data_IF_115724645601
#
_entry.id   IF_115724645601
#
_cell.length_a   1.000
_cell.length_b   1.000
_cell.length_c   1.000
_cell.angle_alpha   90.00
_cell.angle_beta   90.00
_cell.angle_gamma   90.00
#
_symmetry.space_group_name_H-M   'P 1'
#
loop_
_entity.id
_entity.type
_entity.pdbx_description
1 polymer ?
#
# COMPACT_ATOMS: atom_id res chain seq x y z
N UNK A 1 -22.01 14.72 3.18
CA UNK A 1 -21.73 14.14 2.17
C UNK A 1 -21.01 13.65 1.59
N UNK A 2 -19.47 14.37 1.84
CA UNK A 2 -18.32 14.39 1.97
C UNK A 2 -17.89 12.38 2.26
N UNK A 3 -18.46 12.69 3.79
CA UNK A 3 -18.35 10.93 4.43
C UNK A 3 -19.13 10.01 4.16
N UNK A 4 -20.10 10.23 3.72
CA UNK A 4 -21.21 9.30 2.59
C UNK A 4 -20.81 8.94 1.42
N UNK A 5 -19.62 9.75 0.75
CA UNK A 5 -18.63 9.82 -0.46
C UNK A 5 -17.29 8.98 -0.11
N UNK A 6 -17.10 8.93 0.91
CA UNK A 6 -15.70 8.60 1.19
C UNK A 6 -16.02 6.85 1.58
N UNK A 7 -17.28 7.00 2.60
CA UNK A 7 -17.48 5.58 3.01
C UNK A 7 -18.20 4.60 1.80
N UNK A 8 -18.52 5.27 0.22
CA UNK A 8 -19.08 4.47 -0.27
C UNK A 8 -17.89 3.87 -1.26
N UNK A 9 -16.78 5.10 -1.59
CA UNK A 9 -15.72 4.48 -2.15
C UNK A 9 -14.45 4.07 -1.55
N UNK A 10 -14.36 3.55 -0.33
CA UNK A 10 -14.07 2.17 0.78
C UNK A 10 -15.14 0.94 0.40
N UNK A 11 -15.02 0.76 -0.80
CA UNK A 11 -15.65 -0.67 -1.10
C UNK A 11 -14.79 -1.68 -0.42
N UNK A 12 -14.94 -2.46 0.40
CA UNK A 12 -13.94 -3.11 1.34
C UNK A 12 -13.46 -4.50 0.86
N UNK A 13 -13.79 -4.60 -0.63
CA UNK A 13 -13.27 -5.54 -1.13
C UNK A 13 -12.61 -5.59 -2.18
N UNK A 14 -12.03 -4.06 -2.32
CA UNK A 14 -11.00 -3.91 -3.46
C UNK A 14 -9.51 -4.05 -3.31
N UNK A 15 -9.07 -4.15 -1.82
CA UNK A 15 -7.39 -4.27 -1.51
C UNK A 15 -7.33 -5.50 -0.44
N UNK A 16 -6.99 -6.47 -0.57
CA UNK A 16 -7.44 -7.48 0.32
C UNK A 16 -6.27 -8.24 0.90
N UNK A 17 -4.79 -7.34 1.94
CA UNK A 17 -4.28 -8.08 2.15
C UNK A 17 -4.76 -9.36 3.17
N UNK A 18 -4.58 -10.48 2.97
CA UNK A 18 -5.41 -11.54 3.81
C UNK A 18 -3.79 -12.32 4.99
N UNK A 19 -4.69 -12.79 5.62
CA UNK A 19 -3.84 -13.70 6.77
C UNK A 19 -3.76 -14.89 5.74
N UNK A 20 -2.65 -15.93 6.73
CA UNK A 20 -2.57 -17.37 6.31
C UNK A 20 -4.20 -17.77 6.23
N UNK A 21 -4.89 -18.13 6.88
CA UNK A 21 -6.73 -18.26 6.78
C UNK A 21 -7.57 -17.30 6.11
N UNK A 22 -6.96 -16.35 5.07
CA UNK A 22 -7.91 -15.54 4.24
C UNK A 22 -8.92 -15.05 5.11
N UNK A 23 -8.32 -14.70 6.39
CA UNK A 23 -8.80 -13.10 6.71
C UNK A 23 -8.45 -11.67 6.50
N UNK A 24 -9.30 -10.94 5.53
CA UNK A 24 -8.66 -9.32 5.86
C UNK A 24 -8.09 -9.04 6.51
N UNK A 25 -6.48 -8.75 6.14
CA UNK A 25 -5.88 -7.64 7.67
C UNK A 25 -5.88 -6.32 7.07
N UNK A 26 -6.03 -5.63 5.49
CA UNK A 26 -6.14 -4.44 5.19
C UNK A 26 -7.17 -3.82 5.11
N UNK A 27 -7.54 -2.42 5.66
CA UNK A 27 -8.85 -1.70 6.09
C UNK A 27 -9.70 -2.44 6.79
N UNK A 28 -9.95 -1.40 7.59
CA UNK A 28 -11.21 -1.64 8.75
C UNK A 28 -12.34 -2.53 8.46
N UNK A 29 -12.81 -3.66 8.39
CA UNK A 29 -14.41 -4.11 8.05
C UNK A 29 -14.93 -3.33 8.48
N UNK A 30 -16.44 -3.53 7.40
CA UNK A 30 -17.39 -2.65 8.42
C UNK A 30 -17.53 -3.01 9.80
N UNK A 31 -17.86 -4.03 10.34
CA UNK A 31 -18.06 -4.08 11.46
C UNK A 31 -17.06 -3.86 12.51
N UNK A 32 -15.53 -3.63 12.08
CA UNK A 32 -14.29 -2.85 12.77
C UNK A 32 -14.55 -1.10 12.45
N UNK A 33 -15.31 -0.47 11.61
CA UNK A 33 -15.60 0.65 11.54
C UNK A 33 -16.83 1.03 12.45
N UNK A 34 -17.61 0.34 12.08
CA UNK A 34 -19.14 0.36 13.32
C UNK A 34 -18.55 0.18 15.05
N UNK A 35 -17.87 -0.60 14.96
CA UNK A 35 -16.90 -1.12 16.41
C UNK A 35 -16.27 0.10 16.90
N UNK A 36 -15.03 0.75 16.07
CA UNK A 36 -14.40 1.86 16.35
C UNK A 36 -15.50 2.99 16.56
N UNK A 37 -16.35 3.25 15.93
CA UNK A 37 -17.06 4.38 16.10
C UNK A 37 -17.79 3.98 17.43
N UNK A 38 -18.23 2.98 17.69
CA UNK A 38 -18.83 2.85 19.41
C UNK A 38 -17.89 3.16 19.46
N UNK A 39 -16.54 2.53 20.12
CA UNK A 39 -15.65 2.88 20.83
C UNK A 39 -15.05 4.11 21.26
N UNK A 40 -15.24 5.12 19.77
CA UNK A 40 -14.38 6.05 20.44
C UNK A 40 -15.94 7.50 20.82
N UNK A 41 -17.15 7.15 21.11
CA UNK A 41 -18.01 7.69 21.97
C UNK A 41 -17.28 7.96 23.37
N UNK A 42 -16.75 6.79 24.02
CA UNK A 42 -16.37 7.07 25.44
C UNK A 42 -15.31 8.23 25.54
N UNK A 43 -14.19 7.76 24.50
CA UNK A 43 -12.94 8.91 24.89
C UNK A 43 -13.52 10.10 24.24
N UNK A 44 -14.56 10.30 23.26
CA UNK A 44 -14.85 12.03 23.19
C UNK A 44 -15.60 12.33 24.28
N UNK A 45 -16.42 11.69 24.83
CA UNK A 45 -16.97 12.36 26.01
C UNK A 45 -16.24 12.51 27.77
N UNK A 46 -15.27 11.50 27.78
CA UNK A 46 -13.81 12.19 28.55
C UNK A 46 -13.52 13.30 27.91
N UNK A 47 -12.91 13.29 26.77
CA UNK A 47 -12.51 15.46 26.23
C UNK A 47 -13.25 16.19 26.62
N UNK A 48 -14.39 15.75 26.15
CA UNK A 48 -15.82 16.93 26.63
C UNK A 48 -15.65 17.33 28.11
N UNK A 49 -15.13 16.37 28.91
CA UNK A 49 -14.89 16.50 30.32
C UNK A 49 -13.44 17.16 31.06
N UNK A 50 -12.65 17.16 30.00
CA UNK A 50 -11.34 17.78 30.31
C UNK A 50 -10.63 16.57 31.04
N UNK A 51 -10.84 14.89 30.43
CA UNK A 51 -10.30 14.32 31.00
C UNK A 51 -9.47 13.70 29.94
N UNK A 52 -8.31 14.06 29.82
CA UNK A 52 -7.39 13.74 29.15
C UNK A 52 -6.45 12.44 28.41
N UNK A 53 -6.71 11.92 30.00
CA UNK A 53 -5.79 10.88 30.09
C UNK A 53 -6.70 9.19 29.77
N UNK A 54 -7.94 9.49 30.14
CA UNK A 54 -8.80 8.89 29.31
C UNK A 54 -9.02 9.03 28.08
N UNK A 55 -9.35 9.86 27.25
CA UNK A 55 -8.99 9.95 26.07
C UNK A 55 -7.95 9.94 25.40
N UNK A 56 -6.83 9.75 25.49
CA UNK A 56 -5.93 9.56 25.19
C UNK A 56 -5.63 8.05 24.93
N UNK A 57 -5.90 7.64 26.29
CA UNK A 57 -5.77 5.85 26.14
C UNK A 57 -6.84 5.19 25.17
N UNK A 58 -8.29 5.92 25.53
CA UNK A 58 -8.78 5.45 24.17
C UNK A 58 -8.56 5.40 23.09
N UNK A 59 -8.03 6.35 22.20
CA UNK A 59 -7.63 6.83 21.28
C UNK A 59 -6.50 5.47 20.83
N UNK A 60 -6.01 5.43 21.82
CA UNK A 60 -4.65 4.34 21.16
C UNK A 60 -5.36 3.23 20.92
N UNK A 61 -6.31 2.23 22.54
CA UNK A 61 -6.96 1.64 22.02
C UNK A 61 -7.44 1.08 20.78
N UNK A 62 -8.18 2.29 20.09
CA UNK A 62 -8.84 2.54 18.69
C UNK A 62 -7.53 2.03 17.67
N UNK A 63 -6.92 3.14 18.13
CA UNK A 63 -5.36 2.84 17.12
C UNK A 63 -4.90 1.48 17.02
N UNK A 64 -4.77 0.77 17.91
CA UNK A 64 -3.95 -0.33 18.15
C UNK A 64 -5.00 -1.79 17.55
N UNK A 65 -6.24 -1.30 17.82
CA UNK A 65 -7.52 -2.00 17.07
C UNK A 65 -7.02 -2.61 15.54
N UNK A 66 -7.38 -1.00 15.01
CA UNK A 66 -7.59 -1.01 13.65
C UNK A 66 -6.35 -1.06 12.99
N UNK A 67 -4.99 -0.82 13.76
CA UNK A 67 -3.23 -1.50 13.04
C UNK A 67 -2.73 -2.86 13.13
N UNK A 68 -3.19 -3.71 14.45
CA UNK A 68 -3.04 -4.62 15.16
C UNK A 68 -2.62 -6.37 14.08
N UNK A 69 -3.81 -6.10 13.04
CA UNK A 69 -3.33 -7.02 11.64
C UNK A 69 -2.28 -7.22 11.40
N UNK A 70 -1.81 -5.94 11.07
CA UNK A 70 -0.66 -5.46 9.87
C UNK A 70 0.60 -4.64 10.65
N UNK A 71 0.62 -4.92 12.08
CA UNK A 71 2.31 -4.69 12.71
C UNK A 71 3.16 -5.78 12.39
N UNK A 72 4.21 -5.19 12.34
CA UNK A 72 5.55 -6.59 11.91
C UNK A 72 5.31 -7.39 13.23
N UNK A 73 5.13 -8.60 13.39
CA UNK A 73 5.53 -9.38 14.63
C UNK A 73 6.65 -8.97 15.64
N UNK A 74 8.23 -8.41 14.60
CA UNK A 74 9.05 -8.03 15.81
C UNK A 74 9.71 -7.22 14.72
N UNK A 75 10.14 -5.97 15.71
CA UNK A 75 10.80 -4.75 15.58
C UNK A 75 12.25 -5.02 14.81
N UNK A 76 12.87 -6.13 15.07
CA UNK A 76 14.12 -6.62 14.93
C UNK A 76 14.17 -8.22 13.59
N UNK A 77 13.13 -8.32 13.17
CA UNK A 77 12.93 -8.94 12.44
C UNK A 77 12.42 -8.29 11.06
N UNK A 78 13.39 -8.35 9.84
CA UNK A 78 13.14 -7.63 8.76
C UNK A 78 11.88 -8.29 7.68
N UNK A 79 11.49 -9.03 8.48
CA UNK A 79 10.80 -9.42 7.71
C UNK A 79 9.33 -9.17 7.97
N UNK A 80 7.88 -8.71 7.62
CA UNK A 80 7.15 -8.90 7.59
C UNK A 80 6.16 -10.27 8.12
N UNK A 81 4.80 -10.23 8.94
CA UNK A 81 3.88 -11.16 8.53
C UNK A 81 4.27 -12.18 7.77
N UNK A 82 4.65 -13.43 7.61
CA UNK A 82 5.08 -14.44 6.46
C UNK A 82 3.32 -14.45 5.87
N UNK A 83 2.55 -15.07 6.89
CA UNK A 83 0.89 -15.54 6.07
C UNK A 83 0.33 -13.88 5.50
N UNK A 84 0.80 -12.55 5.47
CA UNK A 84 0.20 -11.71 5.04
C UNK A 84 0.28 -11.54 3.75
N UNK A 85 -0.77 -11.42 2.44
CA UNK A 85 0.16 -11.86 0.80
C UNK A 85 -1.53 -10.67 0.47
N UNK A 86 -1.07 -10.14 -0.60
CA UNK A 86 -1.68 -9.51 -1.65
C UNK A 86 -2.61 -9.92 -2.79
N UNK A 87 -4.40 -10.48 -2.10
CA UNK A 87 -4.97 -11.17 -2.71
C UNK A 87 -5.07 -11.62 -4.42
N UNK A 88 -5.19 -10.32 -5.07
CA UNK A 88 -5.00 -10.42 -6.41
C UNK A 88 -4.12 -9.86 -6.72
N UNK A 89 -2.88 -10.44 -6.70
CA UNK A 89 -1.53 -9.97 -7.26
C UNK A 89 -1.65 -10.58 -8.81
N UNK A 90 -1.98 -9.70 -10.04
CA UNK A 90 -2.16 -10.10 -11.39
C UNK A 90 -0.41 -10.57 -11.69
N UNK A 91 -0.92 -11.75 -12.59
CA UNK A 91 0.66 -12.19 -12.88
C UNK A 91 0.25 -12.03 -14.36
N UNK A 92 -0.30 -11.98 -15.03
CA UNK A 92 -1.15 -11.62 -16.55
C UNK A 92 -1.33 -10.38 -17.01
N UNK A 93 -1.16 -10.38 -18.01
CA UNK A 93 -1.27 -8.31 -18.42
C UNK A 93 -2.60 -8.08 -18.39
N UNK A 94 -2.92 -6.76 -18.64
CA UNK A 94 -3.84 -5.98 -18.55
C UNK A 94 -4.80 -6.51 -19.67
N UNK A 95 -4.69 -6.96 -20.69
CA UNK A 95 -5.49 -7.55 -21.62
C UNK A 95 -6.07 -8.53 -21.23
N UNK A 96 -5.84 -9.46 -19.91
CA UNK A 96 -6.21 -11.16 -19.93
C UNK A 96 -7.41 -10.65 -18.58
N UNK A 97 -7.13 -9.70 -17.86
CA UNK A 97 -8.03 -9.08 -16.60
C UNK A 97 -9.04 -8.23 -16.94
N UNK A 98 -8.20 -7.29 -17.86
CA UNK A 98 -8.77 -5.73 -18.41
C UNK A 98 -8.97 -4.73 -17.07
N UNK A 99 -9.02 -3.69 -17.73
CA UNK A 99 -8.29 -2.48 -16.80
C UNK A 99 -9.40 -1.70 -15.79
N UNK A 100 -10.46 -2.23 -15.87
CA UNK A 100 -11.40 -1.67 -14.77
C UNK A 100 -10.99 -2.77 -13.69
N UNK A 101 -10.68 -4.03 -13.94
CA UNK A 101 -10.29 -5.26 -13.30
C UNK A 101 -8.48 -4.78 -12.52
N UNK A 102 -7.92 -4.49 -13.69
CA UNK A 102 -6.41 -4.53 -13.00
C UNK A 102 -6.49 -2.99 -12.08
N UNK A 103 -6.95 -1.84 -11.93
CA UNK A 103 -7.26 -0.79 -11.46
C UNK A 103 -8.56 -0.71 -10.49
N UNK A 104 -8.90 -1.17 -10.01
CA UNK A 104 -10.32 -1.47 -8.92
C UNK A 104 -9.86 -0.94 -7.55
N UNK A 105 -8.35 -1.31 -7.39
CA UNK A 105 -8.20 -0.90 -6.34
C UNK A 105 -8.03 0.89 -5.79
N UNK A 106 -7.05 1.43 -7.09
CA UNK A 106 -6.80 2.72 -7.06
C UNK A 106 -7.50 3.89 -8.47
N UNK A 107 -8.38 4.44 -8.32
CA UNK A 107 -8.72 5.48 -9.55
C UNK A 107 -8.08 6.11 -10.39
N UNK A 108 -6.97 6.73 -9.62
CA UNK A 108 -5.75 7.21 -9.63
C UNK A 108 -4.80 6.42 -10.70
N UNK A 109 -4.38 5.02 -10.69
CA UNK A 109 -3.78 4.03 -11.35
C UNK A 109 -4.54 4.21 -12.59
N UNK A 110 -6.17 3.99 -12.68
CA UNK A 110 -6.51 3.90 -13.80
C UNK A 110 -6.26 4.90 -15.26
N UNK A 111 -6.11 6.30 -15.32
CA UNK A 111 -5.53 6.85 -16.08
C UNK A 111 -3.93 7.11 -16.92
N UNK A 112 -3.07 6.29 -15.55
CA UNK A 112 -1.80 5.83 -16.06
C UNK A 112 -1.57 4.24 -17.00
N UNK A 113 -2.50 3.86 -16.33
CA UNK A 113 -2.73 2.19 -16.29
C UNK A 113 -2.89 2.21 -18.06
N UNK A 114 -4.53 3.04 -18.37
CA UNK A 114 -5.14 3.11 -19.69
C UNK A 114 -4.13 4.06 -20.84
N UNK A 115 -3.10 4.88 -20.29
CA UNK A 115 -2.53 5.86 -21.01
C UNK A 115 -1.30 4.64 -21.33
N UNK A 116 -0.52 3.72 -20.66
CA UNK A 116 0.52 2.82 -20.93
C UNK A 116 -0.49 1.56 -21.77
N UNK A 117 -1.64 1.02 -21.82
CA UNK A 117 -2.53 -0.09 -22.54
C UNK A 117 -2.55 1.37 -24.44
N UNK A 118 -2.74 2.44 -24.11
CA UNK A 118 -2.83 2.96 -25.36
C UNK A 118 -1.78 3.02 -25.97
N UNK A 119 -0.05 3.12 -25.47
CA UNK A 119 1.09 3.61 -25.81
C UNK A 119 1.18 2.21 -26.28
N UNK A 120 1.38 0.67 -25.76
CA UNK A 120 2.15 -0.12 -25.85
C UNK A 120 1.68 -1.37 -25.92
N UNK A 121 -0.24 -1.02 -26.25
CA UNK A 121 -1.13 -2.07 -25.98
C UNK A 121 -1.21 -3.39 -24.84
N UNK A 122 -2.43 -3.41 -24.47
CA UNK A 122 -3.05 -3.75 -23.22
C UNK A 122 -2.20 -5.44 -23.00
N UNK A 123 -1.67 -5.96 -23.75
CA UNK A 123 -1.21 -7.45 -23.80
C UNK A 123 0.92 -7.40 -23.27
N UNK A 124 0.77 -5.78 -23.19
CA UNK A 124 2.29 -5.74 -23.10
C UNK A 124 2.43 -5.08 -21.64
N UNK A 125 1.68 -4.52 -21.06
CA UNK A 125 0.93 -3.73 -19.34
C UNK A 125 0.97 -4.61 -18.21
N UNK A 126 1.25 -5.07 -17.26
CA UNK A 126 1.74 -5.44 -16.31
C UNK A 126 1.28 -4.73 -14.83
N UNK A 127 0.73 -5.07 -14.68
CA UNK A 127 0.05 -3.84 -12.54
C UNK A 127 0.85 -5.11 -11.35
N UNK A 128 1.44 -4.56 -10.62
CA UNK A 128 1.58 -5.06 -9.57
C UNK A 128 1.38 -4.34 -8.14
N UNK A 129 0.37 -5.17 -7.66
CA UNK A 129 0.41 -4.63 -6.21
C UNK A 129 1.24 -4.78 -5.32
N UNK A 130 1.84 -3.71 -4.52
CA UNK A 130 2.60 -3.49 -3.19
C UNK A 130 1.80 -4.34 -1.71
N UNK A 131 2.41 -5.29 -1.41
CA UNK A 131 2.00 -5.29 0.46
C UNK A 131 3.10 -4.37 0.91
N UNK A 132 2.40 -3.23 1.85
CA UNK A 132 3.09 -2.12 1.41
C UNK A 132 3.86 -2.07 3.11
N UNK A 133 3.00 -2.83 3.73
CA UNK A 133 3.56 -3.26 4.79
C UNK A 133 5.14 -4.36 5.27
N UNK A 134 5.12 -4.88 4.18
CA UNK A 134 6.64 -5.79 4.16
C UNK A 134 7.47 -4.37 3.69
N UNK A 135 8.94 -5.36 4.51
CA UNK A 135 10.02 -4.45 4.14
C UNK A 135 10.50 -3.94 2.78
N UNK A 136 10.89 -3.01 2.38
CA UNK A 136 11.59 -2.38 1.25
C UNK A 136 12.39 -3.30 0.69
N UNK A 137 13.18 -4.41 1.57
CA UNK A 137 14.35 -5.30 0.37
C UNK A 137 13.22 -7.06 0.39
N UNK A 138 12.34 -6.76 0.74
CA UNK A 138 10.97 -8.14 0.55
C UNK A 138 10.62 -7.47 -0.67
N UNK A 139 9.50 -6.46 -1.11
CA UNK A 139 9.22 -5.87 -2.37
C UNK A 139 10.08 -5.63 -2.91
N UNK A 140 11.40 -5.23 -3.07
CA UNK A 140 12.41 -5.54 -4.08
C UNK A 140 12.73 -6.90 -4.63
N UNK A 141 12.51 -7.69 -3.87
CA UNK A 141 13.14 -9.20 -4.08
C UNK A 141 11.72 -9.53 -4.78
N UNK A 142 10.18 -8.80 -4.92
CA UNK A 142 9.03 -9.83 -5.34
C UNK A 142 9.20 -9.03 -6.37
N UNK A 143 9.19 -7.70 -6.71
CA UNK A 143 9.49 -7.05 -8.51
C UNK A 143 10.33 -7.57 -8.68
N UNK A 144 11.77 -8.29 -8.37
CA UNK A 144 12.62 -8.92 -9.13
C UNK A 144 12.08 -9.69 -9.66
N UNK A 145 11.53 -10.87 -8.91
CA UNK A 145 11.07 -12.17 -9.57
C UNK A 145 9.84 -11.72 -10.18
N UNK A 146 9.05 -10.79 -10.44
CA UNK A 146 7.72 -10.26 -11.37
C UNK A 146 8.47 -9.86 -12.90
N UNK A 147 10.01 -9.11 -12.40
CA UNK A 147 10.50 -8.45 -13.57
C UNK A 147 11.04 -9.94 -14.67
N UNK A 148 11.29 -10.53 -13.87
CA UNK A 148 11.56 -12.09 -14.41
C UNK A 148 11.21 -12.86 -15.53
N UNK A 149 9.92 -12.98 -14.53
CA UNK A 149 8.41 -13.90 -15.28
C UNK A 149 8.65 -13.15 -16.51
N UNK A 150 8.31 -11.52 -16.27
CA UNK A 150 7.26 -10.97 -17.70
C UNK A 150 8.59 -10.90 -19.06
N UNK A 151 9.76 -10.90 -18.65
CA UNK A 151 11.23 -10.82 -19.29
C UNK A 151 10.75 -12.60 -20.34
N UNK A 152 10.57 -13.43 -19.44
CA UNK A 152 10.69 -14.78 -19.46
C UNK A 152 9.40 -14.92 -20.99
N UNK A 153 8.24 -14.61 -20.02
CA UNK A 153 6.99 -14.62 -21.12
C UNK A 153 7.11 -13.94 -22.15
N UNK A 154 7.33 -12.72 -21.91
CA UNK A 154 7.26 -11.72 -23.25
C UNK A 154 8.52 -12.10 -24.27
N UNK A 155 9.99 -12.92 -23.60
CA UNK A 155 10.96 -13.36 -24.30
C UNK A 155 11.71 -11.87 -24.74
N UNK A 156 11.89 -10.87 -23.82
CA UNK A 156 12.46 -9.34 -23.64
C UNK A 156 13.54 -10.00 -22.70
N UNK A 157 14.49 -8.82 -23.14
CA UNK A 157 16.20 -8.91 -22.58
C UNK A 157 15.64 -7.57 -21.26
N UNK A 158 14.62 -6.30 -21.60
CA UNK A 158 14.56 -5.46 -20.45
C UNK A 158 12.62 -5.06 -20.82
N UNK A 159 12.51 -4.38 -19.14
CA UNK A 159 11.53 -4.01 -18.76
C UNK A 159 11.43 -2.50 -19.07
N UNK A 160 10.30 -1.79 -18.84
CA UNK A 160 9.91 -0.17 -18.73
C UNK A 160 9.23 -0.55 -17.29
N UNK A 161 9.40 0.32 -16.06
CA UNK A 161 8.62 0.21 -14.89
C UNK A 161 8.50 1.33 -15.02
N UNK A 162 7.21 1.72 -14.05
CA UNK A 162 6.43 2.64 -13.38
C UNK A 162 6.18 2.62 -12.00
N UNK A 163 6.96 3.38 -11.15
CA UNK A 163 6.11 3.07 -9.38
C UNK A 163 5.49 4.57 -9.01
N UNK A 164 4.34 4.23 -8.43
CA UNK A 164 3.37 5.73 -8.40
C UNK A 164 3.53 5.09 -6.49
N UNK A 165 3.45 6.81 -5.69
CA UNK A 165 3.25 6.95 -4.64
C UNK A 165 4.90 5.86 -3.91
N UNK A 166 4.49 5.01 -2.58
CA UNK A 166 5.28 4.15 -2.33
C UNK A 166 6.19 2.85 -3.06
N UNK A 167 5.67 3.09 -4.72
CA UNK A 167 6.14 2.33 -5.81
C UNK A 167 7.81 2.80 -5.66
N UNK A 168 7.90 4.17 -6.51
CA UNK A 168 8.90 4.86 -6.38
C UNK A 168 10.58 4.37 -5.18
N UNK A 169 9.60 4.12 -3.76
CA UNK A 169 10.85 3.65 -2.60
C UNK A 169 11.80 2.51 -3.16
N UNK A 170 9.97 1.33 -3.49
CA UNK A 170 10.75 0.09 -3.37
C UNK A 170 11.05 -0.02 -4.71
N UNK A 171 11.04 0.71 -5.72
CA UNK A 171 12.23 0.90 -7.13
C UNK A 171 13.47 0.95 -6.69
N UNK A 172 13.93 2.39 -6.13
CA UNK A 172 14.51 2.39 -5.42
C UNK A 172 15.46 1.82 -4.50
N UNK A 173 14.82 0.53 -3.98
CA UNK A 173 15.39 -0.37 -3.10
C UNK A 173 15.71 -1.73 -3.93
N UNK A 174 14.85 -1.86 -5.44
CA UNK A 174 15.26 -2.84 -6.57
C UNK A 174 16.59 -2.23 -7.06
N UNK A 175 16.36 -0.80 -7.76
CA UNK A 175 18.02 -0.80 -8.24
C UNK A 175 18.93 -0.96 -7.29
N UNK A 176 18.79 -0.71 -6.24
CA UNK A 176 20.63 -0.75 -5.37
C UNK A 176 20.62 -2.32 -5.01
N UNK A 177 19.89 -2.87 -4.67
CA UNK A 177 19.93 -4.86 -5.22
C UNK A 177 20.37 -5.12 -6.06
N UNK A 178 19.55 -5.14 -7.10
CA UNK A 178 19.53 -5.73 -8.05
C UNK A 178 20.18 -5.15 -9.74
N UNK A 179 20.28 -3.96 -9.62
CA UNK A 179 21.17 -2.95 -10.58
C UNK A 179 20.11 -2.45 -11.64
N UNK A 180 20.38 -2.33 -12.68
CA UNK A 180 19.41 -1.35 -13.89
C UNK A 180 19.80 -2.72 -15.44
N UNK A 181 20.24 -3.93 -14.97
CA UNK A 181 20.57 -4.36 -16.33
C UNK A 181 19.44 -4.73 -17.00
N UNK A 182 17.90 -5.53 -16.14
CA UNK A 182 16.94 -5.75 -16.73
C UNK A 182 15.83 -4.50 -16.96
N UNK A 183 16.18 -3.57 -16.59
CA UNK A 183 15.34 -1.85 -16.90
C UNK A 183 15.89 -1.77 -18.00
N UNK A 184 14.67 -0.86 -18.86
CA UNK A 184 15.13 0.09 -19.65
C UNK A 184 14.57 1.34 -19.34
N UNK A 185 13.55 1.80 -18.62
CA UNK A 185 13.40 3.07 -18.19
C UNK A 185 12.77 2.80 -16.65
N UNK A 186 12.74 4.12 -16.23
CA UNK A 186 11.97 3.93 -14.82
C UNK A 186 11.08 5.12 -14.70
N UNK A 187 9.75 5.31 -14.48
CA UNK A 187 9.29 6.45 -14.67
C UNK A 187 9.03 6.14 -12.41
N UNK A 188 8.93 7.55 -11.84
CA UNK A 188 8.51 7.97 -10.80
C UNK A 188 7.13 8.71 -10.59
N UNK A 189 6.62 8.36 -10.24
CA UNK A 189 5.17 8.66 -10.34
C UNK A 189 4.48 9.51 -8.94
N UNK A 190 4.57 10.75 -8.28
CA UNK A 190 4.21 11.40 -6.94
C UNK A 190 5.08 10.15 -5.96
N UNK A 191 6.30 9.86 -6.50
CA UNK A 191 6.83 9.11 -5.99
C UNK A 191 7.20 9.61 -3.69
N UNK A 192 7.61 8.73 -3.41
CA UNK A 192 8.02 8.65 -1.74
C UNK A 192 9.16 8.67 -1.82
N UNK A 193 10.21 8.64 -2.88
CA UNK A 193 11.50 8.46 -3.11
C UNK A 193 12.37 8.75 -2.47
N UNK A 194 12.33 10.07 -1.76
CA UNK A 194 13.14 10.60 -0.75
C UNK A 194 12.66 11.03 0.80
N UNK A 195 11.16 10.28 1.19
CA UNK A 195 10.66 9.91 1.66
C UNK A 195 9.40 11.30 2.05
N UNK A 196 8.58 11.25 3.11
CA UNK A 196 7.44 11.95 3.59
C UNK A 196 7.70 12.53 4.57
N UNK A 197 7.66 14.24 4.27
CA UNK A 197 7.43 15.04 6.08
C UNK A 197 6.78 14.30 6.92
N UNK A 198 5.61 14.24 6.38
CA UNK A 198 4.81 13.92 7.40
C UNK A 198 5.04 12.41 8.48
N UNK A 199 5.55 11.45 7.70
CA UNK A 199 6.08 10.07 8.76
C UNK A 199 7.27 11.07 9.41
N UNK A 200 8.27 11.46 8.98
CA UNK A 200 9.61 11.76 9.34
C UNK A 200 8.94 12.61 10.16
N UNK A 201 7.57 13.49 10.23
CA UNK A 201 7.37 14.13 12.08
C UNK A 201 6.88 13.60 12.80
N UNK A 202 6.51 12.02 12.69
CA UNK A 202 5.49 11.44 13.65
C UNK A 202 7.21 10.70 14.28
N UNK A 203 7.80 10.29 13.36
CA UNK A 203 8.99 9.94 14.32
C UNK A 203 10.05 10.28 15.26
N UNK A 204 9.94 11.57 14.87
CA UNK A 204 10.74 12.99 15.08
C UNK A 204 10.24 13.36 16.60
N UNK A 205 8.81 12.73 17.19
CA UNK A 205 7.88 13.47 18.12
C UNK A 205 7.95 14.76 18.14
N UNK A 206 7.33 15.37 16.96
CA UNK A 206 6.95 16.56 16.60
C UNK A 206 7.26 17.80 17.20
N UNK A 207 8.51 17.94 16.58
CA UNK A 207 9.68 19.10 16.74
C UNK A 207 9.33 19.42 15.19
N UNK A 208 8.44 19.44 14.34
CA UNK A 208 8.64 20.21 13.10
C UNK A 208 7.96 21.72 13.68
N UNK A 209 7.85 22.52 14.19
CA UNK A 209 7.78 23.83 14.59
C UNK A 209 9.11 24.87 14.47
N UNK A 210 10.45 23.93 14.58
CA UNK A 210 11.40 24.63 14.70
C UNK A 210 12.52 25.15 13.29
N UNK A 211 11.80 25.16 12.68
CA UNK A 211 12.02 25.35 10.87
C UNK A 211 11.64 26.59 9.96
N UNK A 212 11.44 27.75 10.42
CA UNK A 212 11.39 29.03 9.75
C UNK A 212 11.90 29.78 9.87
#
# INVERSE_FOLDING_TARGET
>A
NVLRRMLRDIDADRYVLVDGDGNQVWGPSQDTIVETAKNAIAPLGAFLKGDYETFCTGIVEIANNLFEPVFVQSPTARQSTPDVTVIDQYTEPVSHYGLDEVTKADAFDKDIVDACCDEVGADNVYVYGLAWHKSMQELAADINAYVQKIKADKHVDKVSIAGHSMGGAVLASYLGLYGCDDVSNITMLNSAFTGLDMVGCLFKGGDSHRHR
#
